data_IF_326221659701
#
_entry.id   IF_326221659701
#
_cell.length_a   1.000
_cell.length_b   1.000
_cell.length_c   1.000
_cell.angle_alpha   90.00
_cell.angle_beta   90.00
_cell.angle_gamma   90.00
#
_symmetry.space_group_name_H-M   'P 1'
#
loop_
_entity.id
_entity.type
_entity.pdbx_description
1 polymer ?
#
# COMPACT_ATOMS: atom_id res chain seq x y z
N UNK A 1 14.67 -1.79 -42.86
CA UNK A 1 16.01 -2.01 -42.02
C UNK A 1 15.81 -1.02 -41.45
N UNK A 2 15.55 -0.36 -40.16
CA UNK A 2 16.10 -1.96 -38.82
C UNK A 2 15.21 -1.56 -37.52
N UNK A 3 14.77 -2.13 -36.98
CA UNK A 3 14.04 -2.80 -35.76
C UNK A 3 14.45 -1.68 -34.68
N UNK A 4 13.70 -1.14 -34.05
CA UNK A 4 13.65 -1.16 -32.62
C UNK A 4 12.74 -0.86 -31.05
N UNK A 5 11.80 -2.14 -30.97
CA UNK A 5 11.33 -2.04 -29.63
C UNK A 5 11.95 -1.42 -28.46
N UNK A 6 10.91 -0.78 -27.69
CA UNK A 6 11.26 -0.48 -26.01
C UNK A 6 10.39 -0.96 -25.28
N UNK A 7 10.61 -1.96 -24.95
CA UNK A 7 9.49 -2.87 -23.78
C UNK A 7 9.84 -1.88 -22.23
N UNK A 8 8.94 -1.50 -21.54
CA UNK A 8 8.62 -0.62 -20.48
C UNK A 8 7.11 -1.03 -20.37
N UNK A 9 6.71 -1.99 -19.90
CA UNK A 9 5.77 -2.17 -18.84
C UNK A 9 5.94 -2.56 -17.55
N UNK A 10 5.98 -1.45 -17.01
CA UNK A 10 5.81 -1.44 -15.18
C UNK A 10 4.86 -1.19 -14.74
N UNK A 11 4.13 -1.81 -14.32
CA UNK A 11 2.58 -1.90 -13.62
C UNK A 11 2.08 -0.54 -12.88
N UNK A 12 0.99 0.19 -13.37
CA UNK A 12 0.87 0.87 -12.68
C UNK A 12 -0.01 0.69 -11.08
N UNK A 13 0.64 0.65 -10.19
CA UNK A 13 -0.08 0.37 -9.35
C UNK A 13 -0.89 1.33 -8.91
N UNK A 14 -2.27 0.70 -9.24
CA UNK A 14 -3.48 1.46 -9.25
C UNK A 14 -3.74 1.48 -7.77
N UNK A 15 -3.05 3.10 -7.00
CA UNK A 15 -3.28 3.24 -5.60
C UNK A 15 -5.18 3.45 -5.37
N UNK A 16 -5.59 2.61 -5.00
CA UNK A 16 -6.92 2.28 -4.60
C UNK A 16 -7.75 4.23 -4.28
N UNK A 17 -8.05 4.48 -4.94
CA UNK A 17 -8.66 6.19 -4.59
C UNK A 17 -9.43 6.00 -3.13
N UNK A 18 -8.93 5.70 -2.15
CA UNK A 18 -10.50 5.92 -0.91
C UNK A 18 -10.16 7.18 -0.27
N UNK A 19 -11.46 7.81 -0.93
CA UNK A 19 -12.15 8.60 -0.78
C UNK A 19 -12.71 8.38 0.64
N UNK A 20 -12.42 8.98 1.39
CA UNK A 20 -12.60 9.66 3.24
C UNK A 20 -13.21 10.92 3.16
N UNK A 21 -14.27 11.42 3.86
CA UNK A 21 -15.43 12.11 4.34
C UNK A 21 -14.43 12.83 5.68
N UNK A 22 -14.20 14.09 4.87
CA UNK A 22 -13.68 15.59 5.66
C UNK A 22 -14.05 15.21 7.46
N UNK A 23 -12.72 15.29 7.95
CA UNK A 23 -12.15 14.94 9.15
C UNK A 23 -10.37 15.65 9.21
N UNK A 24 -10.88 17.36 9.47
CA UNK A 24 -9.54 17.78 10.16
C UNK A 24 -8.30 17.38 10.01
N UNK A 25 -7.25 17.62 9.13
CA UNK A 25 -6.48 17.44 8.26
C UNK A 25 -4.80 16.64 8.69
N UNK A 26 -5.44 16.78 10.45
CA UNK A 26 -4.31 15.85 11.05
C UNK A 26 -4.01 14.37 10.79
N UNK A 27 -5.51 13.95 10.66
CA UNK A 27 -6.07 12.71 10.05
C UNK A 27 -5.77 12.04 9.01
N UNK A 28 -5.88 13.05 8.10
CA UNK A 28 -5.21 12.52 6.85
C UNK A 28 -3.66 12.82 6.20
N UNK A 29 -3.31 13.47 7.43
CA UNK A 29 -1.54 13.83 7.63
C UNK A 29 -0.88 11.72 8.01
N UNK A 30 -2.07 11.68 8.64
CA UNK A 30 -1.46 10.58 9.42
C UNK A 30 -2.10 8.87 8.98
N UNK A 31 -3.14 9.12 7.97
CA UNK A 31 -3.53 7.90 7.54
C UNK A 31 -2.87 7.99 5.60
N UNK A 32 -2.09 9.20 5.13
CA UNK A 32 -1.10 9.42 4.46
C UNK A 32 -0.02 8.70 4.82
N UNK A 33 0.58 9.03 5.71
CA UNK A 33 1.97 8.61 6.59
C UNK A 33 1.91 6.79 6.48
N UNK A 34 1.07 6.28 7.35
CA UNK A 34 0.63 5.01 7.16
C UNK A 34 0.42 4.21 5.93
N UNK A 35 -0.12 4.94 4.99
CA UNK A 35 -0.16 4.28 3.49
C UNK A 35 1.51 3.93 3.16
N UNK A 36 1.91 5.25 3.73
CA UNK A 36 3.37 5.42 2.76
C UNK A 36 3.91 4.07 3.46
N UNK A 37 4.02 4.49 4.99
CA UNK A 37 4.82 2.97 5.85
C UNK A 37 4.41 1.76 4.88
N UNK A 38 3.22 1.20 4.43
CA UNK A 38 3.18 0.24 3.79
C UNK A 38 3.22 -0.01 2.86
N UNK A 39 3.14 1.14 1.77
CA UNK A 39 3.36 0.72 0.61
C UNK A 39 5.52 0.51 0.14
N UNK A 40 6.10 0.93 1.15
CA UNK A 40 7.19 1.05 1.56
C UNK A 40 8.16 -0.09 2.41
N UNK A 41 6.84 -0.95 3.01
CA UNK A 41 6.78 -1.74 3.69
C UNK A 41 7.95 -2.06 4.63
N UNK A 42 7.67 -0.80 5.42
CA UNK A 42 8.42 -0.26 6.31
C UNK A 42 8.03 -0.05 7.67
N UNK A 43 8.75 -0.39 8.79
CA UNK A 43 8.17 -0.57 9.81
C UNK A 43 7.19 -2.49 10.34
N UNK A 44 6.50 -2.66 8.78
CA UNK A 44 6.00 -4.03 9.40
C UNK A 44 6.28 -4.68 10.02
N UNK A 45 5.76 -5.37 11.46
CA UNK A 45 6.07 -6.23 12.00
C UNK A 45 5.22 -7.74 12.07
N UNK A 46 4.36 -7.54 10.98
CA UNK A 46 3.81 -8.93 10.66
C UNK A 46 3.99 -9.38 8.94
N UNK A 47 4.09 -10.43 8.84
CA UNK A 47 3.98 -11.17 7.49
C UNK A 47 2.70 -12.31 8.04
N UNK A 48 1.66 -12.14 6.44
CA UNK A 48 1.19 -13.60 6.07
C UNK A 48 1.44 -14.44 4.94
N UNK A 49 1.57 -15.45 5.03
CA UNK A 49 1.90 -16.48 3.67
C UNK A 49 0.26 -17.16 3.19
N UNK A 50 -0.51 -16.61 2.12
CA UNK A 50 -1.73 -16.95 1.66
C UNK A 50 -1.38 -17.22 0.52
N UNK A 51 -1.55 -18.36 0.11
CA UNK A 51 -1.46 -18.88 -1.09
C UNK A 51 -0.18 -18.91 -1.86
N UNK A 52 0.24 -19.10 -1.40
CA UNK A 52 2.06 -18.61 -2.01
C UNK A 52 2.37 -17.57 -2.08
N UNK A 53 1.53 -16.17 -1.80
CA UNK A 53 1.71 -14.74 -2.01
C UNK A 53 1.86 -14.44 -0.28
N UNK A 54 2.67 -13.93 -0.21
CA UNK A 54 3.36 -12.77 0.93
C UNK A 54 2.40 -11.46 1.23
N UNK A 55 2.32 -11.20 2.24
CA UNK A 55 1.64 -9.34 2.54
C UNK A 55 1.93 -9.13 4.05
N UNK A 56 3.15 -7.94 3.87
CA UNK A 56 3.43 -7.27 4.97
C UNK A 56 2.59 -6.80 5.91
N UNK A 57 2.17 -6.53 6.59
CA UNK A 57 1.37 -5.71 7.84
C UNK A 57 1.67 -4.69 8.82
N UNK A 58 1.03 -3.75 9.37
CA UNK A 58 1.10 -3.18 10.61
C UNK A 58 0.41 -4.19 12.04
N UNK A 59 0.73 -4.72 12.77
CA UNK A 59 -0.22 -5.69 13.57
C UNK A 59 -1.01 -4.49 14.41
N UNK A 60 -0.73 -3.17 14.78
CA UNK A 60 -1.77 -2.34 15.28
C UNK A 60 -2.87 -1.81 14.46
N UNK A 61 -2.32 -1.77 13.04
CA UNK A 61 -3.70 -1.32 11.96
C UNK A 61 -4.68 -2.03 11.91
N UNK A 62 -4.13 -3.49 11.45
CA UNK A 62 -5.04 -4.79 11.45
C UNK A 62 -5.90 -4.86 12.90
N UNK A 63 -5.32 -4.68 14.33
CA UNK A 63 -6.67 -4.99 15.36
C UNK A 63 -7.06 -3.73 15.52
N UNK A 64 -6.90 -2.68 15.00
CA UNK A 64 -7.68 -1.05 15.30
C UNK A 64 -8.96 -1.58 14.13
N UNK A 65 -8.96 -2.60 13.08
CA UNK A 65 -9.36 -2.15 11.69
C UNK A 65 -10.50 -3.60 11.79
N UNK A 66 -10.20 -4.39 12.90
CA UNK A 66 -10.96 -6.05 12.57
C UNK A 66 -11.76 -5.88 13.94
N UNK A 67 -13.13 -6.15 13.61
CA UNK A 67 -14.15 -6.21 14.77
C UNK A 67 -14.80 -7.53 14.50
#
# INVERSE_FOLDING_TARGET
MVRSSNKRRRGEVEVAHFSLVESSGEHDLFRRTLARLYGSQTLCDVTFAVHGVRFHAHKVILAASSW
#
